data_IF_262053784548
#
_entry.id   IF_262053784548
#
_cell.length_a   1.000
_cell.length_b   1.000
_cell.length_c   1.000
_cell.angle_alpha   90.00
_cell.angle_beta   90.00
_cell.angle_gamma   90.00
#
_symmetry.space_group_name_H-M   'P 1'
#
loop_
_entity.id
_entity.type
_entity.pdbx_description
1 polymer ?
#
# COMPACT_ATOMS: atom_id res chain seq x y z
N UNK A 1 -5.29 5.83 1.58
CA UNK A 1 -4.23 6.43 0.48
C UNK A 1 -3.55 5.67 -0.38
N UNK A 2 -3.36 5.44 -1.14
CA UNK A 2 -2.34 4.78 -2.35
C UNK A 2 -1.29 5.30 -2.82
N UNK A 3 -0.29 4.39 -2.58
CA UNK A 3 0.95 4.92 -2.94
C UNK A 3 1.62 4.00 -4.34
N UNK A 4 1.49 4.55 -5.60
CA UNK A 4 2.24 3.61 -6.69
C UNK A 4 3.87 3.81 -6.63
N UNK A 5 4.36 2.90 -6.69
CA UNK A 5 6.00 2.78 -6.81
C UNK A 5 6.49 1.57 -7.46
N UNK A 6 7.61 1.80 -8.38
CA UNK A 6 8.49 1.11 -8.82
C UNK A 6 9.99 0.78 -8.25
N UNK A 7 9.88 0.83 -7.13
CA UNK A 7 11.14 1.01 -6.25
C UNK A 7 10.94 1.23 -4.86
N UNK A 8 12.41 1.72 -5.13
CA UNK A 8 12.55 2.42 -3.48
C UNK A 8 12.66 3.59 -3.75
N UNK A 9 12.43 3.87 -2.22
CA UNK A 9 12.55 5.47 -2.19
C UNK A 9 14.15 6.09 -2.14
N UNK A 10 14.50 7.41 -2.48
CA UNK A 10 15.79 7.99 -2.03
C UNK A 10 16.41 8.30 -0.73
N UNK A 11 15.17 7.82 0.10
CA UNK A 11 15.32 8.40 1.48
C UNK A 11 14.45 7.17 2.32
N UNK A 12 14.24 6.13 2.67
CA UNK A 12 14.03 5.36 2.78
C UNK A 12 13.54 5.43 4.97
N UNK A 13 14.48 5.81 5.21
CA UNK A 13 14.00 6.39 6.79
C UNK A 13 13.09 7.59 6.87
N UNK A 14 12.99 8.65 5.91
CA UNK A 14 12.16 9.58 5.45
C UNK A 14 10.82 9.23 5.32
N UNK A 15 10.67 8.04 4.32
CA UNK A 15 9.53 7.71 3.72
C UNK A 15 8.49 6.82 4.96
N UNK A 16 9.86 5.91 5.62
CA UNK A 16 9.26 4.79 6.67
C UNK A 16 8.66 5.79 7.79
N UNK A 17 9.49 7.28 8.26
CA UNK A 17 8.92 7.72 8.95
C UNK A 17 7.48 8.47 9.10
N UNK A 18 7.79 9.28 7.51
CA UNK A 18 6.16 9.76 7.22
C UNK A 18 5.14 8.62 7.15
N UNK A 19 4.89 7.22 6.61
CA UNK A 19 4.26 6.44 6.54
C UNK A 19 3.41 6.40 7.63
N UNK A 20 4.50 5.67 8.79
CA UNK A 20 4.23 5.63 10.21
C UNK A 20 3.60 6.38 11.16
N UNK A 21 3.31 7.96 10.66
CA UNK A 21 2.56 9.10 11.14
C UNK A 21 1.18 9.45 10.30
N UNK A 22 1.06 8.96 9.01
CA UNK A 22 0.04 8.80 8.33
C UNK A 22 -1.17 7.43 9.13
N UNK A 23 -0.25 6.80 9.22
CA UNK A 23 -1.02 5.12 9.83
C UNK A 23 -1.62 5.75 11.52
N UNK A 24 -0.81 6.45 12.12
CA UNK A 24 -0.73 6.73 13.29
C UNK A 24 -2.07 7.88 13.54
N UNK A 25 -2.15 8.77 12.19
CA UNK A 25 -3.15 9.52 11.89
C UNK A 25 -4.71 9.15 11.61
N UNK A 26 -4.54 7.63 11.72
CA UNK A 26 -5.48 6.50 11.58
C UNK A 26 -6.14 6.57 10.14
N UNK A 27 -5.07 7.37 8.92
CA UNK A 27 -4.88 6.37 7.58
C UNK A 27 -4.57 5.42 7.38
N UNK A 28 -5.28 4.49 6.39
CA UNK A 28 -4.83 3.25 6.00
C UNK A 28 -3.97 3.67 4.53
N UNK A 29 -2.81 2.96 4.31
CA UNK A 29 -2.01 2.96 2.83
C UNK A 29 -2.12 1.80 2.14
N UNK A 30 -2.35 1.67 1.13
CA UNK A 30 -2.21 0.69 0.39
C UNK A 30 -0.95 0.69 -0.47
N UNK A 31 -0.02 0.00 -0.70
CA UNK A 31 1.06 0.00 -1.68
C UNK A 31 0.98 -0.98 -3.21
N UNK A 32 1.34 -0.15 -3.97
CA UNK A 32 1.31 -0.93 -5.32
C UNK A 32 2.94 -0.99 -5.62
N UNK A 33 3.32 -1.99 -5.95
CA UNK A 33 4.72 -1.87 -6.69
C UNK A 33 4.60 -2.42 -8.15
N UNK A 34 5.26 -1.95 -8.87
CA UNK A 34 5.16 -1.82 -10.18
C UNK A 34 7.15 -2.25 -11.26
N UNK A 35 6.72 -3.74 -11.37
CA UNK A 35 8.34 -4.47 -11.46
C UNK A 35 8.67 -5.56 -10.95
N UNK A 36 9.89 -6.45 -11.24
CA UNK A 36 9.77 -7.51 -10.90
C UNK A 36 11.07 -7.29 -9.46
N UNK A 37 10.59 -6.81 -8.56
CA UNK A 37 11.22 -7.17 -7.01
C UNK A 37 10.97 -7.53 -6.26
N UNK A 38 12.62 -8.09 -5.43
CA UNK A 38 12.39 -9.26 -4.58
C UNK A 38 13.05 -8.72 -3.39
N UNK A 39 13.14 -7.33 -3.09
CA UNK A 39 13.42 -6.40 -2.38
C UNK A 39 12.01 -5.64 -1.78
N UNK A 40 11.01 -5.90 -0.74
CA UNK A 40 10.01 -5.39 -0.73
C UNK A 40 9.68 -4.68 0.23
N UNK A 41 11.23 -4.55 1.70
CA UNK A 41 11.11 -3.93 2.66
C UNK A 41 10.41 -2.85 3.07
N UNK A 42 10.86 -1.81 2.56
CA UNK A 42 10.37 -0.46 2.26
C UNK A 42 8.84 -0.56 2.20
N UNK A 43 8.42 -1.46 1.14
CA UNK A 43 7.07 -0.92 0.85
C UNK A 43 6.27 -1.87 2.26
N UNK A 44 6.56 -2.40 2.93
CA UNK A 44 6.26 -3.65 4.13
C UNK A 44 6.24 -2.40 5.01
N UNK A 45 7.13 -1.45 5.13
CA UNK A 45 7.11 -0.56 6.18
C UNK A 45 6.52 0.70 5.69
N UNK A 46 5.87 1.35 4.81
CA UNK A 46 5.14 2.22 4.57
C UNK A 46 3.36 1.65 4.50
N UNK A 47 3.29 0.32 4.06
CA UNK A 47 2.27 -0.17 3.90
C UNK A 47 1.33 -0.48 5.41
N UNK A 48 -0.27 -0.73 5.15
CA UNK A 48 -1.02 -0.97 6.43
C UNK A 48 -0.55 -2.30 6.84
N UNK A 49 -1.06 -2.67 7.83
CA UNK A 49 -1.34 -4.02 8.28
C UNK A 49 -2.32 -4.87 8.16
N UNK A 50 -3.03 -6.33 7.69
CA UNK A 50 -1.55 -7.10 7.53
C UNK A 50 -1.61 -6.72 5.95
N UNK A 51 0.28 -6.86 5.33
CA UNK A 51 0.65 -6.82 4.07
C UNK A 51 -0.32 -7.35 3.12
N UNK A 52 -0.47 -8.41 3.57
CA UNK A 52 -1.13 -9.07 2.22
C UNK A 52 -2.42 -8.45 2.23
N UNK A 53 -3.24 -7.67 2.53
CA UNK A 53 -4.50 -6.82 2.18
C UNK A 53 -3.99 -5.50 1.56
N UNK A 54 -2.81 -5.20 1.96
CA UNK A 54 -2.49 -3.65 1.53
C UNK A 54 -1.37 -3.33 1.08
N UNK A 55 -0.83 -4.35 0.05
CA UNK A 55 0.31 -4.76 -0.58
C UNK A 55 0.08 -5.21 -1.78
N UNK A 56 -0.31 -5.02 -2.98
CA UNK A 56 0.49 -5.45 -4.54
C UNK A 56 1.78 -5.05 -4.98
N UNK A 57 2.09 -6.08 -5.63
CA UNK A 57 3.01 -5.66 -6.83
C UNK A 57 2.69 -6.99 -8.42
N UNK A 58 2.62 -5.57 -9.43
CA UNK A 58 2.35 -5.97 -10.62
C UNK A 58 3.74 -6.43 -11.41
N UNK A 59 3.62 -6.53 -12.69
CA UNK A 59 4.72 -6.53 -13.25
C UNK A 59 4.74 -5.04 -14.40
N UNK A 60 4.22 -5.01 -14.46
CA UNK A 60 3.83 -3.53 -15.53
C UNK A 60 2.71 -2.44 -15.45
N UNK A 61 2.86 -1.57 -15.96
CA UNK A 61 1.36 -0.52 -15.67
C UNK A 61 0.42 -0.94 -16.46
N UNK A 62 0.65 -1.91 -17.56
CA UNK A 62 -0.52 -2.53 -18.19
C UNK A 62 -1.52 -3.54 -17.28
N UNK A 63 -0.73 -4.08 -15.90
CA UNK A 63 -1.71 -5.09 -15.06
C UNK A 63 -2.36 -4.50 -13.82
N UNK A 64 -2.02 -2.89 -13.75
CA UNK A 64 -2.47 -2.03 -12.96
C UNK A 64 -4.28 -2.25 -12.55
N UNK A 65 -5.15 -2.62 -13.79
CA UNK A 65 -6.06 -2.39 -13.87
C UNK A 65 -6.76 -3.59 -13.04
N UNK A 66 -5.93 -4.91 -13.09
CA UNK A 66 -6.17 -6.08 -12.38
C UNK A 66 -5.87 -6.10 -11.09
N UNK A 67 -5.44 -5.48 -10.35
CA UNK A 67 -4.88 -4.68 -9.06
C UNK A 67 -6.41 -4.18 -8.45
N UNK A 68 -6.76 -3.22 -9.32
CA UNK A 68 -7.72 -2.00 -8.87
C UNK A 68 -9.22 -2.41 -8.07
N UNK A 69 -9.44 -3.78 -9.16
CA UNK A 69 -10.57 -3.95 -8.50
C UNK A 69 -10.53 -4.80 -6.84
N UNK A 70 -9.28 -5.16 -6.54
CA UNK A 70 -9.26 -6.61 -5.43
C UNK A 70 -8.92 -4.70 -4.04
N UNK A 71 -8.19 -3.56 -4.75
CA UNK A 71 -7.58 -2.65 -3.95
C UNK A 71 -9.71 -2.10 -4.10
N UNK A 72 -10.20 -1.89 -4.60
CA UNK A 72 -11.82 -1.21 -4.18
C UNK A 72 -12.38 -1.87 -3.23
N UNK A 73 -11.94 -3.73 -3.44
CA UNK A 73 -12.67 -4.24 -2.82
C UNK A 73 -12.11 -4.43 -0.98
N UNK A 74 -10.83 -3.84 -0.76
CA UNK A 74 -10.09 -3.88 0.66
C UNK A 74 -10.67 -2.36 1.14
N UNK A 75 -10.75 -1.21 0.52
CA UNK A 75 -11.15 -0.03 0.60
C UNK A 75 -12.75 -0.23 1.40
N UNK A 76 -13.72 -1.11 0.17
CA UNK A 76 -15.17 -0.68 1.09
C UNK A 76 -14.94 -1.55 2.09
N UNK A 77 -14.65 -2.87 2.21
CA UNK A 77 -14.51 -3.29 3.76
C UNK A 77 -14.45 -2.47 4.60
N UNK A 78 -12.90 -1.81 4.37
CA UNK A 78 -12.26 -0.69 5.69
C UNK A 78 -13.61 0.08 5.93
N UNK A 79 -13.90 0.30 4.99
CA UNK A 79 -15.32 1.65 5.17
C UNK A 79 -16.81 0.73 5.78
N UNK A 80 -16.57 -0.32 5.74
CA UNK A 80 -17.80 -1.42 5.98
C UNK A 80 -17.26 -1.32 8.00
N UNK A 81 -16.25 -1.31 8.22
CA UNK A 81 -15.52 -1.85 10.16
C UNK A 81 -16.06 -0.48 10.52
N UNK A 82 -15.17 0.43 10.18
CA UNK A 82 -15.54 1.56 9.99
C UNK A 82 -16.86 2.27 11.18
N UNK A 83 -18.08 2.15 10.00
CA UNK A 83 -19.11 2.32 10.24
C UNK A 83 -19.99 1.23 11.20
N UNK A 84 -19.37 0.12 11.85
CA UNK A 84 -19.64 -0.62 12.72
C UNK A 84 -19.01 0.09 14.29
N UNK A 85 -18.66 1.10 13.89
CA UNK A 85 -17.46 1.18 15.28
C UNK A 85 -18.00 2.50 15.86
#
# INVERSE_FOLDING_TARGET
MVVLTHGESRDRAATTREAKLARRAGFYIFVVGIGIYTDTQEWRAIASDPDESFMWNVTNYQNLSDVANELLHGVCYLTAIKKTS
#
